data_IF_221306637078
#
_entry.id   IF_221306637078
#
_cell.length_a   1.000
_cell.length_b   1.000
_cell.length_c   1.000
_cell.angle_alpha   90.00
_cell.angle_beta   90.00
_cell.angle_gamma   90.00
#
_symmetry.space_group_name_H-M   'P 1'
#
loop_
_entity.id
_entity.type
_entity.pdbx_description
1 polymer ?
#
# COMPACT_ATOMS: atom_id res chain seq x y z
N UNK A 1 -32.79 -31.48 -16.96
CA UNK A 1 -32.71 -30.23 -17.84
C UNK A 1 -31.06 -30.36 -18.06
N UNK A 2 -30.26 -30.56 -18.77
CA UNK A 2 -29.07 -30.76 -18.69
C UNK A 2 -28.04 -30.05 -19.02
N UNK A 3 -27.59 -28.67 -18.63
CA UNK A 3 -26.77 -27.67 -19.07
C UNK A 3 -25.58 -28.56 -20.13
N UNK A 4 -25.45 -27.83 -21.06
CA UNK A 4 -24.42 -28.72 -21.46
C UNK A 4 -23.12 -27.98 -21.07
N UNK A 5 -21.89 -29.04 -20.39
CA UNK A 5 -20.58 -28.85 -20.04
C UNK A 5 -20.20 -27.69 -21.71
N UNK A 6 -20.10 -26.59 -21.39
CA UNK A 6 -19.10 -25.86 -22.26
C UNK A 6 -17.70 -26.08 -22.02
N UNK A 7 -17.39 -26.68 -22.73
CA UNK A 7 -15.93 -27.22 -23.16
C UNK A 7 -15.39 -25.78 -22.75
N UNK A 8 -14.84 -25.00 -21.84
CA UNK A 8 -13.56 -23.64 -21.80
C UNK A 8 -12.41 -24.11 -22.09
N UNK A 9 -12.72 -23.57 -23.80
CA UNK A 9 -11.31 -23.80 -24.42
C UNK A 9 -10.23 -22.54 -23.89
N UNK A 10 -9.19 -23.11 -23.00
CA UNK A 10 -8.49 -22.91 -22.03
C UNK A 10 -7.91 -21.17 -23.44
N UNK A 11 -8.26 -19.88 -23.08
CA UNK A 11 -7.19 -18.99 -23.09
C UNK A 11 -6.03 -19.39 -22.12
N UNK A 12 -4.59 -19.67 -22.52
CA UNK A 12 -3.54 -19.85 -21.73
C UNK A 12 -3.09 -18.62 -21.42
N UNK A 13 -3.62 -17.98 -20.20
CA UNK A 13 -2.94 -17.27 -19.78
C UNK A 13 -2.21 -18.50 -18.86
N UNK A 14 -1.07 -18.35 -18.32
CA UNK A 14 -0.19 -19.03 -17.18
C UNK A 14 -0.73 -18.33 -16.34
N UNK A 15 -1.17 -19.54 -15.18
CA UNK A 15 -1.58 -18.80 -13.78
C UNK A 15 -0.49 -18.11 -13.27
N UNK A 16 0.68 -18.38 -13.45
CA UNK A 16 1.94 -17.48 -12.96
C UNK A 16 2.27 -16.07 -13.22
N UNK A 17 1.43 -16.14 -14.40
CA UNK A 17 1.70 -14.76 -15.45
C UNK A 17 0.62 -13.80 -14.51
N UNK A 18 -1.07 -14.07 -14.25
CA UNK A 18 -1.81 -13.72 -13.29
C UNK A 18 -1.31 -13.30 -12.79
N UNK A 19 -0.57 -14.37 -11.29
CA UNK A 19 -0.64 -13.97 -10.38
C UNK A 19 0.49 -13.18 -9.96
N UNK A 20 1.57 -12.66 -11.16
CA UNK A 20 2.63 -11.84 -11.05
C UNK A 20 1.85 -10.28 -11.71
N UNK A 21 1.33 -10.42 -12.26
CA UNK A 21 0.37 -8.94 -12.91
C UNK A 21 -0.49 -8.25 -11.55
N UNK A 22 -0.89 -9.76 -10.85
CA UNK A 22 -1.88 -9.18 -9.67
C UNK A 22 -1.18 -8.72 -8.38
N UNK A 23 0.45 -9.10 -8.69
CA UNK A 23 0.77 -8.85 -6.96
C UNK A 23 0.89 -10.38 -5.93
N UNK A 24 0.11 -11.02 -6.55
CA UNK A 24 -0.34 -12.16 -5.53
C UNK A 24 1.17 -13.82 -6.12
N UNK A 25 1.79 -13.20 -6.68
CA UNK A 25 2.73 -14.54 -7.25
C UNK A 25 3.75 -14.96 -5.84
N UNK A 26 3.38 -15.88 -5.60
CA UNK A 26 5.04 -16.37 -4.80
C UNK A 26 6.51 -16.86 -4.95
N UNK A 27 6.99 -15.83 -5.10
CA UNK A 27 8.52 -16.45 -5.65
C UNK A 27 8.74 -17.12 -4.68
N UNK A 28 9.03 -17.86 -3.60
CA UNK A 28 9.42 -18.53 -2.71
C UNK A 28 8.48 -19.68 -2.66
N UNK A 29 8.05 -20.45 -3.53
CA UNK A 29 6.86 -21.06 -3.20
C UNK A 29 7.44 -22.42 -2.28
N UNK A 30 8.60 -22.98 -2.72
CA UNK A 30 9.80 -23.54 -2.35
C UNK A 30 9.81 -23.65 -1.05
N UNK A 31 9.69 -22.46 0.05
CA UNK A 31 9.37 -22.37 0.75
C UNK A 31 8.06 -22.67 2.22
N UNK A 32 7.21 -22.93 1.10
CA UNK A 32 5.61 -23.00 1.85
C UNK A 32 6.11 -24.88 1.74
N UNK A 33 6.00 -25.17 3.45
CA UNK A 33 5.68 -26.39 3.91
C UNK A 33 5.14 -27.09 4.22
N UNK A 34 3.88 -26.69 4.84
CA UNK A 34 2.76 -27.08 5.27
C UNK A 34 2.04 -28.52 4.03
N UNK A 35 1.71 -28.82 4.95
CA UNK A 35 1.15 -30.87 4.43
C UNK A 35 0.13 -30.12 3.66
N UNK A 36 -0.89 -29.12 3.96
CA UNK A 36 -1.65 -28.56 3.35
C UNK A 36 -1.83 -28.27 1.70
N UNK A 37 -0.42 -27.69 1.39
CA UNK A 37 -0.02 -27.31 0.42
C UNK A 37 0.95 -28.48 -0.80
N UNK A 38 1.05 -29.58 0.08
CA UNK A 38 1.49 -30.67 -0.56
C UNK A 38 0.34 -32.06 -0.65
N UNK A 39 -0.43 -32.16 0.03
CA UNK A 39 -1.32 -33.58 -0.12
C UNK A 39 -2.66 -32.84 -0.40
N UNK A 40 -2.68 -31.90 -1.50
CA UNK A 40 -4.13 -31.64 -1.71
C UNK A 40 -3.97 -30.86 -2.85
N UNK A 41 -4.30 -31.14 -3.94
CA UNK A 41 -4.54 -30.14 -5.49
C UNK A 41 -5.16 -28.77 -5.42
N UNK A 42 -6.23 -28.57 -4.16
CA UNK A 42 -6.45 -27.43 -4.12
C UNK A 42 -5.93 -26.22 -4.05
N UNK A 43 -4.40 -26.23 -2.82
CA UNK A 43 -3.54 -25.48 -2.53
C UNK A 43 -2.64 -25.31 -3.54
N UNK A 44 -2.51 -23.94 -3.96
CA UNK A 44 -1.68 -23.71 -4.68
C UNK A 44 0.02 -22.69 -3.72
N UNK A 45 1.05 -23.85 -4.17
CA UNK A 45 1.78 -22.60 -3.06
C UNK A 45 2.60 -21.42 -3.65
N UNK A 46 2.23 -21.41 -5.24
CA UNK A 46 2.63 -20.28 -6.03
C UNK A 46 1.61 -19.29 -6.00
N UNK A 47 0.24 -19.47 -5.18
CA UNK A 47 -0.75 -18.37 -4.78
C UNK A 47 -0.11 -17.40 -3.46
N UNK A 48 0.48 -16.42 -3.33
CA UNK A 48 0.82 -16.06 -2.15
C UNK A 48 -0.63 -15.26 -1.44
N UNK A 49 -1.45 -14.93 -2.03
CA UNK A 49 -3.13 -14.49 -1.64
C UNK A 49 -3.76 -15.55 -0.42
N UNK A 50 -3.64 -16.91 -1.22
CA UNK A 50 -3.90 -18.52 -0.71
C UNK A 50 -3.21 -18.86 0.46
N UNK A 51 -1.74 -18.86 0.31
CA UNK A 51 -0.38 -19.31 1.46
C UNK A 51 -0.90 -18.31 2.54
N UNK A 52 -1.46 -16.90 2.17
CA UNK A 52 -0.89 -15.80 3.27
C UNK A 52 -2.38 -16.35 4.05
N UNK A 53 -3.53 -16.94 3.56
CA UNK A 53 -5.37 -16.49 4.14
C UNK A 53 -4.93 -18.02 4.92
N UNK A 54 -4.02 -19.14 4.57
CA UNK A 54 -4.49 -20.19 5.18
C UNK A 54 -3.27 -20.39 6.02
N UNK A 55 -2.41 -19.85 6.19
CA UNK A 55 -1.46 -18.71 7.46
C UNK A 55 -2.00 -18.62 8.28
N UNK A 56 -3.16 -17.35 7.82
CA UNK A 56 -4.11 -16.90 9.19
C UNK A 56 -4.90 -17.57 9.50
N UNK A 57 -5.73 -18.04 8.78
CA UNK A 57 -6.51 -19.36 9.26
C UNK A 57 -6.42 -20.48 9.94
N UNK A 58 -5.13 -21.02 9.86
CA UNK A 58 -4.32 -22.13 10.76
C UNK A 58 -4.33 -21.23 11.93
N UNK A 59 -3.44 -20.18 12.17
CA UNK A 59 -3.68 -19.28 14.09
C UNK A 59 -5.06 -19.23 14.32
N UNK A 60 -5.96 -19.00 13.18
CA UNK A 60 -7.20 -18.03 13.90
C UNK A 60 -8.48 -19.26 14.50
N UNK A 61 -8.33 -20.34 13.04
CA UNK A 61 -9.70 -21.34 13.39
C UNK A 61 -8.92 -22.44 13.69
N UNK A 62 -7.54 -23.21 13.99
CA UNK A 62 -7.12 -24.44 13.93
C UNK A 62 -6.30 -23.96 15.34
N UNK A 63 -6.24 -23.00 16.12
CA UNK A 63 -5.32 -22.62 17.10
C UNK A 63 -3.74 -22.69 17.16
N UNK A 64 -3.47 -23.15 15.89
CA UNK A 64 -1.88 -23.56 16.02
C UNK A 64 -1.14 -22.29 16.69
N UNK A 65 0.31 -22.79 16.84
CA UNK A 65 0.95 -21.66 17.34
C UNK A 65 1.24 -20.81 15.88
N UNK A 66 1.92 -19.52 16.03
CA UNK A 66 2.33 -18.40 15.29
C UNK A 66 3.55 -18.91 14.96
N UNK A 67 4.40 -18.99 15.88
CA UNK A 67 5.97 -19.52 15.19
C UNK A 67 6.41 -20.75 14.35
N UNK A 68 5.34 -21.45 14.51
CA UNK A 68 4.78 -22.97 13.37
C UNK A 68 4.65 -22.59 12.86
N UNK A 69 3.28 -21.94 12.20
CA UNK A 69 2.60 -21.80 11.38
C UNK A 69 3.75 -20.72 10.50
N UNK A 70 4.16 -19.86 11.21
CA UNK A 70 5.26 -19.07 9.92
C UNK A 70 6.34 -19.91 10.10
N UNK A 71 7.25 -20.57 10.13
CA UNK A 71 7.92 -21.64 9.93
C UNK A 71 7.10 -22.70 9.04
N UNK A 72 6.27 -22.92 8.84
CA UNK A 72 5.17 -24.26 7.83
C UNK A 72 4.90 -23.66 6.68
N UNK A 73 4.65 -21.93 6.66
CA UNK A 73 4.36 -21.19 5.63
C UNK A 73 5.32 -20.48 5.01
N UNK A 74 6.56 -20.49 5.41
CA UNK A 74 7.89 -20.17 4.78
C UNK A 74 7.81 -18.50 4.93
N UNK A 75 7.55 -17.65 6.07
CA UNK A 75 7.48 -16.37 6.34
C UNK A 75 7.88 -16.33 8.07
N UNK A 76 8.29 -15.13 8.28
CA UNK A 76 8.64 -14.49 9.84
C UNK A 76 7.37 -14.42 10.42
N UNK A 77 7.75 -14.13 11.64
CA UNK A 77 6.69 -14.00 13.03
C UNK A 77 5.96 -12.19 12.83
N UNK A 78 7.41 -11.21 12.22
CA UNK A 78 7.08 -9.98 11.83
C UNK A 78 5.83 -10.11 11.02
N UNK A 79 6.42 -11.31 9.66
CA UNK A 79 5.48 -10.64 8.48
C UNK A 79 4.19 -11.56 8.62
N UNK A 80 3.95 -12.46 9.47
CA UNK A 80 2.95 -12.86 10.37
C UNK A 80 1.70 -11.60 10.85
N UNK A 81 2.03 -10.71 11.62
CA UNK A 81 1.62 -9.92 12.44
C UNK A 81 1.55 -8.77 11.11
N UNK A 82 2.17 -8.59 10.63
CA UNK A 82 1.92 -7.32 9.27
C UNK A 82 0.67 -7.64 8.44
N UNK A 83 0.65 -8.98 8.12
CA UNK A 83 -0.56 -9.91 6.57
C UNK A 83 -1.84 -9.51 7.93
N UNK A 84 -1.67 -10.15 9.10
CA UNK A 84 -2.88 -10.04 10.05
C UNK A 84 -3.23 -8.55 10.23
N UNK A 85 -2.96 -7.57 10.10
CA UNK A 85 -2.73 -6.27 10.75
C UNK A 85 -3.72 -5.69 8.94
N UNK A 86 -2.89 -6.02 8.16
CA UNK A 86 -3.62 -5.85 6.94
C UNK A 86 -4.84 -6.47 6.03
N UNK A 87 -4.83 -8.16 6.48
CA UNK A 87 -6.30 -8.56 6.48
C UNK A 87 -7.20 -7.90 7.42
N UNK A 88 -7.00 -7.59 8.45
CA UNK A 88 -7.79 -6.73 9.59
C UNK A 88 -8.30 -5.39 9.09
N UNK A 89 -7.76 -5.00 8.21
CA UNK A 89 -8.38 -3.97 8.17
C UNK A 89 -8.82 -3.69 6.48
N UNK A 90 -8.25 -4.01 5.45
CA UNK A 90 -8.82 -4.43 4.21
C UNK A 90 -9.16 -5.95 3.15
N UNK A 91 -9.36 -6.30 4.76
CA UNK A 91 -9.56 -8.27 4.38
C UNK A 91 -8.53 -8.19 3.37
N UNK A 92 -9.24 -9.36 2.06
CA UNK A 92 -8.21 -10.06 1.38
C UNK A 92 -7.61 -9.70 0.73
N UNK A 93 -8.24 -8.36 0.14
CA UNK A 93 -6.92 -7.40 -0.27
C UNK A 93 -6.14 -6.85 -0.13
N UNK A 94 -6.28 -6.96 1.52
CA UNK A 94 -5.10 -6.57 2.05
C UNK A 94 -3.81 -7.27 1.76
N UNK A 95 -4.13 -8.82 1.22
CA UNK A 95 -3.15 -10.27 1.50
C UNK A 95 -2.42 -10.07 0.18
N UNK A 96 -2.81 -9.38 -0.70
CA UNK A 96 -1.50 -8.74 -2.09
C UNK A 96 -0.57 -7.88 -1.42
N UNK A 97 0.20 -8.35 -3.38
CA UNK A 97 1.35 -7.46 -2.94
C UNK A 97 1.07 -6.12 -3.63
N UNK A 98 -0.31 -5.38 -3.16
CA UNK A 98 -0.23 -4.36 -4.04
C UNK A 98 1.28 -3.35 -3.68
N UNK A 99 1.38 -2.23 -5.06
CA UNK A 99 3.07 -1.33 -4.43
C UNK A 99 2.93 -0.67 -3.19
N UNK A 100 1.89 -1.09 -2.47
CA UNK A 100 2.09 -0.08 -1.07
C UNK A 100 3.64 -0.36 -0.35
N UNK A 101 4.65 0.57 -0.99
CA UNK A 101 6.03 0.89 -0.40
C UNK A 101 5.93 1.01 1.06
N UNK A 102 6.30 1.11 2.52
CA UNK A 102 6.44 1.31 3.67
C UNK A 102 5.10 2.28 4.13
N UNK A 103 4.62 1.49 4.36
CA UNK A 103 2.94 1.91 4.97
C UNK A 103 3.21 2.42 6.29
N UNK A 104 3.88 3.88 6.21
CA UNK A 104 3.67 4.95 6.99
C UNK A 104 2.06 5.39 7.01
N UNK A 105 1.01 5.44 8.06
CA UNK A 105 0.41 5.57 7.47
C UNK A 105 -0.28 6.68 6.65
N UNK A 106 -0.61 6.16 5.18
CA UNK A 106 -1.06 6.76 4.16
C UNK A 106 -1.56 8.45 4.67
N UNK A 107 -2.52 8.18 5.70
CA UNK A 107 -3.37 9.36 5.91
C UNK A 107 -2.74 10.44 6.93
N UNK A 108 -1.66 9.78 7.33
CA UNK A 108 -0.43 11.20 8.09
C UNK A 108 0.50 11.68 7.15
N UNK A 109 0.84 11.05 6.14
CA UNK A 109 2.00 11.63 4.97
C UNK A 109 0.55 12.66 4.05
N UNK A 110 -0.53 12.10 3.93
CA UNK A 110 -1.48 13.19 2.87
C UNK A 110 -1.55 14.79 4.01
N UNK A 111 -1.61 14.16 5.05
CA UNK A 111 -2.16 15.11 6.00
C UNK A 111 -1.28 16.27 6.10
N UNK A 112 -0.14 15.48 6.17
CA UNK A 112 1.42 16.66 6.59
C UNK A 112 1.48 17.00 5.48
N UNK A 113 1.68 16.09 3.77
CA UNK A 113 1.68 17.20 2.41
C UNK A 113 0.54 18.18 2.73
N UNK A 114 -0.73 18.01 2.45
CA UNK A 114 -1.95 19.42 2.37
C UNK A 114 -1.67 20.17 3.85
N UNK A 115 -0.73 19.99 4.63
CA UNK A 115 -0.57 20.71 5.77
C UNK A 115 0.47 21.87 5.57
N UNK A 116 2.05 21.52 4.24
CA UNK A 116 2.58 21.93 3.94
C UNK A 116 2.04 22.72 2.66
N UNK A 117 1.13 22.13 2.23
CA UNK A 117 0.84 23.23 0.66
C UNK A 117 -0.24 24.19 1.37
N UNK A 118 -1.02 24.20 2.63
CA UNK A 118 -1.81 24.87 2.65
C UNK A 118 -1.10 26.11 3.36
N UNK A 119 0.07 25.94 4.37
CA UNK A 119 0.75 26.75 5.18
C UNK A 119 2.02 27.47 3.75
N UNK A 120 2.42 26.86 2.45
CA UNK A 120 2.67 27.46 1.59
C UNK A 120 1.75 28.70 0.80
N UNK A 121 0.70 28.53 0.72
CA UNK A 121 0.10 28.94 0.04
C UNK A 121 -0.39 30.34 1.03
N UNK A 122 -0.50 30.03 2.19
CA UNK A 122 -0.81 31.25 3.26
C UNK A 122 0.23 32.39 3.43
N UNK A 123 1.23 31.72 3.18
CA UNK A 123 2.41 32.83 3.18
C UNK A 123 3.90 32.44 2.27
N UNK A 124 3.77 32.35 0.66
CA UNK A 124 4.48 32.08 -0.19
C UNK A 124 5.73 32.97 0.03
N UNK A 125 6.08 33.63 0.27
CA UNK A 125 7.11 34.39 0.67
C UNK A 125 8.02 34.45 2.36
N UNK A 126 6.93 33.86 3.15
CA UNK A 126 8.12 33.87 4.49
C UNK A 126 8.02 31.89 4.55
N UNK A 127 7.38 31.33 4.12
CA UNK A 127 7.08 30.16 4.24
C UNK A 127 8.02 29.16 3.50
N UNK A 128 9.45 29.06 3.93
CA UNK A 128 10.44 28.20 3.51
C UNK A 128 10.48 26.98 3.72
N UNK A 129 11.01 26.49 2.77
CA UNK A 129 11.44 25.04 3.15
C UNK A 129 12.16 24.63 4.43
N UNK A 130 12.93 25.70 4.92
CA UNK A 130 13.28 25.48 6.45
C UNK A 130 12.01 25.43 7.47
N UNK A 131 11.52 26.55 7.05
CA UNK A 131 9.99 26.64 8.28
C UNK A 131 9.12 25.93 8.20
N UNK A 132 9.00 25.38 7.07
CA UNK A 132 7.82 24.24 6.83
C UNK A 132 8.33 22.72 7.68
N UNK A 133 9.65 22.56 7.22
CA UNK A 133 10.07 21.72 8.28
C UNK A 133 9.77 21.78 10.00
N UNK A 134 10.36 23.12 10.44
CA UNK A 134 10.10 23.50 12.01
C UNK A 134 8.21 22.87 12.30
N UNK A 135 7.26 24.30 11.64
CA UNK A 135 6.31 23.69 11.59
C UNK A 135 5.54 22.55 11.49
N UNK A 136 6.00 21.71 10.49
CA UNK A 136 5.84 19.75 10.58
C UNK A 136 5.93 19.32 11.71
N UNK A 137 7.32 19.66 12.18
CA UNK A 137 7.81 19.31 13.49
C UNK A 137 6.69 19.66 14.77
N UNK A 138 6.46 20.82 14.63
CA UNK A 138 5.76 21.12 15.71
C UNK A 138 4.37 20.41 15.72
N UNK A 139 3.66 20.59 14.69
CA UNK A 139 2.37 19.94 14.83
C UNK A 139 2.39 18.31 14.93
N UNK A 140 2.97 18.06 13.65
CA UNK A 140 2.71 16.26 13.90
C UNK A 140 3.73 15.49 14.62
N UNK A 141 4.48 16.10 15.27
CA UNK A 141 5.76 15.67 16.06
C UNK A 141 7.04 15.13 14.73
N UNK A 142 6.98 15.14 13.96
CA UNK A 142 7.56 14.19 12.87
C UNK A 142 9.26 15.25 12.36
N UNK A 143 10.27 14.86 11.91
CA UNK A 143 11.49 15.31 11.34
C UNK A 143 11.22 14.74 10.40
N UNK A 144 11.21 15.70 9.61
CA UNK A 144 11.21 15.50 7.99
C UNK A 144 12.62 16.49 7.63
N UNK A 145 13.29 15.72 6.59
CA UNK A 145 14.31 16.93 5.78
C UNK A 145 13.87 17.44 5.29
N UNK A 146 14.60 18.67 4.82
CA UNK A 146 14.36 19.77 3.83
C UNK A 146 13.87 19.45 1.90
N UNK A 147 14.75 18.45 1.49
CA UNK A 147 14.30 17.73 0.76
C UNK A 147 13.34 16.80 0.40
N UNK A 148 12.60 16.50 1.48
CA UNK A 148 11.01 15.64 1.61
C UNK A 148 10.12 16.96 1.10
N UNK A 149 10.22 17.93 1.90
CA UNK A 149 9.36 19.55 1.60
C UNK A 149 9.37 20.00 -0.01
N UNK A 150 10.86 20.35 -0.21
CA UNK A 150 11.06 20.47 -1.58
C UNK A 150 10.22 19.65 -2.86
N UNK A 151 10.68 18.00 -2.49
CA UNK A 151 9.84 17.22 -3.13
C UNK A 151 8.37 17.35 -3.72
N UNK A 152 8.04 17.60 -2.39
CA UNK A 152 5.98 17.54 -2.13
C UNK A 152 6.04 19.05 -3.13
N UNK A 153 6.37 20.16 -3.03
CA UNK A 153 6.07 21.59 -3.70
C UNK A 153 6.74 20.92 -4.91
N UNK A 154 7.32 20.65 -5.31
CA UNK A 154 7.91 20.41 -6.84
C UNK A 154 7.15 19.40 -7.67
N UNK A 155 6.22 18.56 -7.10
CA UNK A 155 5.33 17.99 -7.46
C UNK A 155 3.92 18.28 -7.71
N UNK A 156 3.50 19.27 -6.97
CA UNK A 156 2.55 20.00 -6.55
C UNK A 156 2.34 21.38 -7.43
N UNK A 157 3.55 22.23 -8.23
CA UNK A 157 3.72 23.03 -8.83
C UNK A 157 4.30 21.99 -10.44
N UNK A 158 3.53 21.02 -10.85
CA UNK A 158 3.74 20.02 -11.87
C UNK A 158 2.57 19.65 -12.26
N UNK A 159 1.56 19.92 -11.73
CA UNK A 159 0.40 19.08 -11.82
C UNK A 159 0.53 18.15 -10.85
N UNK A 160 1.19 17.36 -11.16
CA UNK A 160 1.26 15.73 -11.00
C UNK A 160 0.58 14.96 -9.61
N UNK A 161 -0.29 16.00 -8.85
CA UNK A 161 -0.96 15.10 -7.73
C UNK A 161 -3.22 15.17 -7.92
N UNK A 162 -3.43 13.90 -7.82
CA UNK A 162 -4.50 13.67 -8.11
C UNK A 162 -5.40 13.45 -6.80
N UNK A 163 -5.74 14.31 -5.84
CA UNK A 163 -6.87 13.92 -4.78
C UNK A 163 -8.11 14.73 -4.58
N UNK A 164 -9.04 14.23 -4.59
CA UNK A 164 -10.75 14.55 -4.12
C UNK A 164 -10.93 14.62 -2.98
N UNK A 165 -10.62 15.92 -2.24
CA UNK A 165 -11.06 15.96 -0.83
C UNK A 165 -11.65 17.19 -0.85
N UNK A 166 -12.75 17.50 -0.10
CA UNK A 166 -13.43 18.76 0.41
C UNK A 166 -13.00 18.72 1.26
N UNK A 167 -11.91 20.30 1.74
CA UNK A 167 -11.33 20.80 2.82
C UNK A 167 -12.77 21.41 3.67
N UNK A 168 -12.99 21.72 4.66
CA UNK A 168 -14.01 22.42 5.18
C UNK A 168 -12.74 23.38 5.19
N UNK A 169 -13.59 25.00 4.82
CA UNK A 169 -13.11 26.12 5.03
C UNK A 169 -12.08 26.78 3.96
N UNK A 170 -11.61 25.31 2.98
CA UNK A 170 -10.13 26.02 2.36
C UNK A 170 -10.96 25.75 0.64
N UNK A 171 -12.12 26.93 0.12
CA UNK A 171 -12.71 26.70 -1.26
C UNK A 171 -11.00 26.40 -2.40
N UNK A 172 -10.74 25.77 -2.67
CA UNK A 172 -10.19 25.38 -3.46
C UNK A 172 -11.38 25.73 -5.31
N UNK A 173 -11.81 26.28 -5.44
CA UNK A 173 -11.96 26.90 -6.78
C UNK A 173 -11.00 27.00 -7.34
N UNK A 174 -11.04 26.30 -8.55
CA UNK A 174 -10.42 26.05 -9.50
C UNK A 174 -9.64 27.37 -10.28
N UNK A 175 -8.41 27.99 -9.18
CA UNK A 175 -7.96 29.06 -9.40
C UNK A 175 -6.87 28.59 -10.82
N UNK A 176 -7.21 28.88 -11.80
CA UNK A 176 -6.22 28.86 -13.39
C UNK A 176 -5.34 29.54 -12.37
N UNK A 177 -3.95 29.66 -11.94
CA UNK A 177 -2.87 30.06 -11.55
C UNK A 177 -1.99 29.80 -12.86
N UNK A 178 -2.08 30.40 -13.96
CA UNK A 178 -0.61 30.28 -15.33
C UNK A 178 0.33 30.02 -14.22
N UNK A 179 0.90 29.15 -15.50
CA UNK A 179 2.12 28.27 -14.84
C UNK A 179 3.31 29.37 -15.26
N UNK A 180 3.43 30.19 -14.56
CA UNK A 180 4.79 31.44 -14.61
C UNK A 180 4.66 31.86 -13.69
N UNK A 181 6.53 31.63 -13.53
CA UNK A 181 7.45 32.70 -12.33
C UNK A 181 7.37 31.90 -10.95
N UNK A 182 8.25 31.00 -11.00
CA UNK A 182 8.85 31.09 -9.38
C UNK A 182 9.92 29.97 -9.61
N UNK A 183 10.88 30.87 -10.58
CA UNK A 183 12.72 29.81 -11.00
C UNK A 183 13.14 31.51 -9.85
N UNK A 184 13.41 30.37 -8.92
CA UNK A 184 14.82 31.77 -8.12
C UNK A 184 14.24 31.75 -7.06
N UNK A 185 15.68 31.35 -6.27
CA UNK A 185 16.08 30.88 -5.02
C UNK A 185 15.83 29.60 -4.28
#
# INVERSE_FOLDING_TARGET
MHLPEQERKGDDMDKADVLRKTGCLNRYAERVRSPLFKDHDFFDPYDKLQVRYEMLRAVKVDGMSITRVAEEFGYSRETYYTVEGNFRLEGTIGLMDTQQGRRQPEKLVDEVVAFILSERQKDPRNNSGKVLVEKVRDRFKIDLHRRTIYKALKKWSRGKWIFSFEIKGVNIRRVSVTPGIFLLF
#
